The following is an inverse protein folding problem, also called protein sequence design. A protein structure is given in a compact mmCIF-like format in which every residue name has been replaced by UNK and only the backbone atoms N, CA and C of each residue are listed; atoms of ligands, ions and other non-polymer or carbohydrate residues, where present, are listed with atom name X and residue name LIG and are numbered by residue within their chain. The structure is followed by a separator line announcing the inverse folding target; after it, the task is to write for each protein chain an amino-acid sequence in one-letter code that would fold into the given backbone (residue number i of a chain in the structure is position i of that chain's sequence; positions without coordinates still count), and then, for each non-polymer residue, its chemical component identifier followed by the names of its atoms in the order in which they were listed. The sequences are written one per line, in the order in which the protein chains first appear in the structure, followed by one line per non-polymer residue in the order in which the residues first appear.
data_IF_910213589074
#
_entry.id   IF_910213589074
#
_cell.length_a   1.000
_cell.length_b   1.000
_cell.length_c   1.000
_cell.angle_alpha   90.00
_cell.angle_beta   90.00
_cell.angle_gamma   90.00
#
_symmetry.space_group_name_H-M   'P 1'
#
loop_
_entity.id
_entity.type
_entity.pdbx_description
1 polymer ?
#
# COMPACT_ATOMS: atom_id res chain seq x y z
N UNK A 1 1.95 -16.69 23.31
CA UNK A 1 3.31 -16.70 22.95
C UNK A 1 3.23 -16.61 21.31
N UNK A 2 2.99 -15.84 20.58
CA UNK A 2 2.63 -15.74 18.93
C UNK A 2 3.78 -16.56 18.36
N UNK A 3 4.02 -17.46 17.81
CA UNK A 3 5.17 -18.10 16.93
C UNK A 3 5.54 -17.37 16.05
N UNK A 4 6.51 -16.43 15.99
CA UNK A 4 7.44 -16.20 15.05
C UNK A 4 6.99 -16.15 13.53
N UNK A 5 6.75 -17.47 13.42
CA UNK A 5 6.12 -17.80 12.30
C UNK A 5 5.13 -17.17 11.52
N UNK A 6 3.89 -16.99 12.74
CA UNK A 6 2.69 -17.44 12.03
C UNK A 6 2.66 -16.05 11.05
N UNK A 7 2.87 -14.59 11.60
CA UNK A 7 2.68 -13.33 11.00
C UNK A 7 3.47 -13.39 9.58
N UNK A 8 3.95 -13.97 8.85
CA UNK A 8 4.46 -13.84 7.72
C UNK A 8 3.60 -14.69 6.59
N UNK A 9 2.54 -16.13 7.31
CA UNK A 9 2.27 -16.42 6.10
C UNK A 9 0.77 -15.20 6.27
N UNK A 10 0.26 -15.35 4.88
CA UNK A 10 -1.08 -14.15 4.72
C UNK A 10 -2.05 -14.60 5.22
N UNK A 11 -2.37 -15.98 6.43
CA UNK A 11 -3.63 -16.07 7.37
C UNK A 11 -3.30 -15.56 8.68
N UNK A 12 -1.65 -15.06 8.90
CA UNK A 12 -1.57 -14.68 10.30
C UNK A 12 -1.85 -13.43 10.56
N UNK A 13 -2.21 -12.62 9.82
CA UNK A 13 -2.59 -11.10 10.19
C UNK A 13 -4.25 -11.72 10.55
N UNK A 14 -4.86 -12.80 10.22
CA UNK A 14 -6.50 -13.09 10.45
C UNK A 14 -6.05 -13.26 11.58
N UNK A 15 -5.83 -14.62 12.31
CA UNK A 15 -5.47 -14.87 13.74
C UNK A 15 -5.09 -13.99 14.43
N UNK A 16 -4.08 -12.99 14.19
CA UNK A 16 -3.62 -12.28 14.98
C UNK A 16 -5.00 -10.36 15.35
N UNK A 17 -5.74 -10.24 13.65
CA UNK A 17 -7.01 -9.57 14.35
C UNK A 17 -7.98 -10.31 15.15
N UNK A 18 -8.23 -11.20 15.04
CA UNK A 18 -8.98 -11.99 16.10
C UNK A 18 -8.43 -12.13 17.33
N UNK A 19 -7.41 -12.34 17.99
CA UNK A 19 -6.80 -11.64 19.29
C UNK A 19 -6.12 -10.68 19.92
N UNK A 20 -5.94 -9.86 19.01
CA UNK A 20 -5.50 -8.21 19.24
C UNK A 20 -6.62 -7.42 18.96
N UNK A 21 -7.69 -7.72 18.32
CA UNK A 21 -8.84 -6.68 17.92
C UNK A 21 -8.42 -6.39 16.80
N UNK A 22 -9.28 -5.27 16.16
CA UNK A 22 -9.20 -4.31 14.98
C UNK A 22 -8.28 -3.14 14.45
N UNK A 23 -7.79 -2.81 15.82
CA UNK A 23 -6.45 -1.72 16.08
C UNK A 23 -5.95 -2.52 16.97
N UNK A 24 -4.95 -2.38 17.15
CA UNK A 24 -3.73 -2.58 18.12
C UNK A 24 -2.02 -1.81 17.53
N UNK A 25 -1.02 -1.66 18.72
CA UNK A 25 0.09 -1.11 18.49
C UNK A 25 0.81 -2.14 18.47
N UNK A 26 1.94 -2.20 17.69
CA UNK A 26 3.02 -2.64 17.52
C UNK A 26 4.75 -2.02 17.48
N UNK A 27 5.06 -2.21 19.18
CA UNK A 27 6.06 -1.49 19.44
C UNK A 27 7.64 -2.02 19.00
N UNK A 28 8.02 -1.16 17.64
CA UNK A 28 9.55 -1.91 16.50
C UNK A 28 10.03 -0.95 17.17
N UNK A 29 11.37 -1.53 17.23
CA UNK A 29 12.70 -0.80 17.32
C UNK A 29 12.18 0.62 17.71
N UNK A 30 11.60 0.84 19.19
CA UNK A 30 11.47 1.94 19.84
C UNK A 30 10.44 3.25 19.03
N UNK A 31 9.80 2.81 17.86
CA UNK A 31 8.90 3.37 17.16
C UNK A 31 7.49 2.24 17.20
N UNK A 32 5.98 3.35 17.89
CA UNK A 32 5.07 2.70 17.59
C UNK A 32 4.46 2.50 16.48
N UNK A 33 3.83 1.30 16.02
CA UNK A 33 3.58 1.13 14.39
C UNK A 33 2.03 0.30 15.04
N UNK A 34 0.93 1.42 14.45
CA UNK A 34 -0.45 1.62 14.88
C UNK A 34 -0.97 0.51 13.52
N UNK A 35 -1.77 -0.63 13.54
CA UNK A 35 -2.18 -1.46 12.28
C UNK A 35 -3.62 -1.36 13.01
N UNK A 36 -4.52 -1.21 11.52
CA UNK A 36 -6.13 -0.85 11.92
C UNK A 36 -6.34 -1.97 10.84
N UNK A 37 -7.53 -2.39 10.95
CA UNK A 37 -8.67 -2.69 9.85
C UNK A 37 -9.96 -2.25 9.96
N UNK A 38 -10.20 -1.29 10.58
CA UNK A 38 -11.30 -0.65 10.85
C UNK A 38 -11.77 0.27 9.81
N UNK A 39 -12.96 0.20 8.96
CA UNK A 39 -12.93 1.14 7.50
C UNK A 39 -13.18 2.57 7.68
N UNK A 40 -13.64 2.96 9.06
CA UNK A 40 -13.67 4.55 9.24
C UNK A 40 -12.23 4.41 9.48
N UNK A 41 -10.90 3.90 10.04
CA UNK A 41 -9.82 4.74 10.31
C UNK A 41 -8.97 4.59 8.88
N UNK A 42 -9.20 3.07 8.18
CA UNK A 42 -9.45 3.41 6.69
C UNK A 42 -9.34 4.20 5.70
N UNK A 43 -10.53 4.43 5.71
CA UNK A 43 -10.94 5.78 5.11
C UNK A 43 -10.65 7.31 5.33
N UNK A 44 -10.77 7.16 6.85
CA UNK A 44 -9.68 8.78 7.45
C UNK A 44 -8.53 8.93 6.99
N UNK A 45 -7.74 7.73 6.92
CA UNK A 45 -6.01 7.53 6.25
C UNK A 45 -5.70 7.70 4.57
N UNK A 46 -6.77 7.14 4.02
CA UNK A 46 -6.68 7.20 2.14
C UNK A 46 -7.53 8.04 1.79
N UNK A 47 -8.55 8.32 1.99
CA UNK A 47 -9.59 9.33 1.35
C UNK A 47 -9.75 11.15 1.83
N UNK A 48 -9.83 10.66 3.42
CA UNK A 48 -10.93 11.91 3.82
C UNK A 48 -10.01 13.00 4.66
N UNK A 49 -8.94 12.16 5.40
CA UNK A 49 -7.61 13.22 5.93
C UNK A 49 -6.18 12.84 5.36
N UNK A 50 -6.16 12.42 3.78
CA UNK A 50 -4.70 12.04 3.17
C UNK A 50 -3.72 12.91 3.01
N UNK A 51 -4.10 14.23 3.22
CA UNK A 51 -2.76 15.10 3.19
C UNK A 51 -1.79 14.96 4.57
N UNK A 52 -2.52 14.73 5.69
CA UNK A 52 -2.26 14.48 7.29
C UNK A 52 -1.45 13.10 7.24
N UNK A 53 -1.98 12.20 6.25
CA UNK A 53 -0.87 10.63 6.68
C UNK A 53 -0.24 10.32 5.41
N UNK A 54 0.78 11.23 5.68
CA UNK A 54 2.43 11.10 4.95
C UNK A 54 3.07 9.62 5.09
N UNK A 55 3.90 9.36 3.85
CA UNK A 55 4.31 8.17 4.20
C UNK A 55 5.82 9.02 4.46
N UNK A 56 6.06 10.14 4.92
CA UNK A 56 7.37 10.38 5.57
C UNK A 56 8.78 9.78 4.80
N UNK A 57 9.99 10.49 5.26
CA UNK A 57 11.52 10.30 5.08
C UNK A 57 11.87 9.01 5.10
N UNK A 58 11.57 8.20 6.35
CA UNK A 58 11.95 6.76 6.71
C UNK A 58 11.07 5.90 5.08
N UNK A 59 9.87 6.11 4.73
CA UNK A 59 9.69 5.08 3.76
C UNK A 59 10.33 5.44 2.15
N UNK A 60 10.34 6.95 1.82
CA UNK A 60 10.88 7.34 1.21
C UNK A 60 12.48 6.73 0.89
N UNK A 61 13.03 7.28 2.02
CA UNK A 61 14.75 6.89 1.94
C UNK A 61 14.90 5.18 1.34
N UNK A 62 13.80 4.25 2.11
CA UNK A 62 13.79 2.56 2.06
C UNK A 62 13.57 2.55 0.61
N UNK A 63 12.94 3.20 -0.32
CA UNK A 63 12.34 2.69 -1.59
C UNK A 63 12.87 3.51 -2.22
N UNK A 64 13.64 4.64 -1.97
CA UNK A 64 14.43 5.56 -2.74
C UNK A 64 14.82 4.57 -4.28
N UNK A 65 15.18 3.47 -4.09
CA UNK A 65 16.44 3.18 -5.41
C UNK A 65 15.43 2.35 -6.00
N UNK A 66 14.39 1.99 -5.37
CA UNK A 66 13.12 0.97 -6.28
C UNK A 66 12.34 2.04 -7.06
N UNK A 67 11.71 2.71 -6.40
CA UNK A 67 10.79 4.00 -6.70
C UNK A 67 11.09 4.93 -6.98
N UNK A 68 12.30 5.49 -6.92
CA UNK A 68 12.87 6.48 -6.83
C UNK A 68 11.47 7.82 -6.65
N UNK A 69 11.18 8.98 -7.02
CA UNK A 69 10.42 9.95 -6.55
C UNK A 69 9.33 10.02 -7.93
N UNK A 70 8.67 9.02 -7.48
CA UNK A 70 7.15 8.64 -8.45
C UNK A 70 6.35 8.83 -7.53
N UNK A 71 5.06 8.32 -8.70
CA UNK A 71 3.68 8.48 -7.75
C UNK A 71 3.80 7.60 -6.29
N UNK A 72 4.23 6.39 -6.03
CA UNK A 72 4.53 5.46 -5.10
C UNK A 72 5.02 6.03 -3.69
N UNK A 73 6.31 6.94 -4.00
CA UNK A 73 7.26 7.24 -3.09
C UNK A 73 7.21 9.10 -3.23
N UNK A 74 5.76 9.68 -3.41
CA UNK A 74 5.98 11.00 -2.92
C UNK A 74 4.94 11.22 -2.26
N UNK A 75 4.84 12.35 -1.72
CA UNK A 75 3.30 12.53 -0.80
C UNK A 75 3.18 14.40 -1.25
N UNK A 76 2.04 15.04 -0.81
CA UNK A 76 1.59 16.08 -0.93
C UNK A 76 1.57 16.51 -2.55
N UNK A 77 1.92 17.57 -3.08
CA UNK A 77 2.17 18.13 -4.41
C UNK A 77 2.81 17.15 -5.53
N UNK A 78 4.14 16.63 -5.05
CA UNK A 78 4.62 15.88 -6.30
C UNK A 78 3.83 14.75 -6.38
N UNK A 79 3.08 14.37 -5.44
CA UNK A 79 2.13 12.94 -5.33
C UNK A 79 1.03 13.37 -6.41
N UNK A 80 0.37 14.50 -5.96
CA UNK A 80 -0.43 14.96 -7.57
C UNK A 80 -0.17 14.81 -8.39
N UNK A 81 0.99 15.75 -8.82
CA UNK A 81 1.45 15.93 -9.86
C UNK A 81 1.83 14.39 -10.87
N UNK A 82 2.67 13.66 -10.05
CA UNK A 82 3.22 12.07 -10.49
C UNK A 82 1.47 11.32 -10.75
N UNK A 83 0.51 11.60 -10.56
CA UNK A 83 -0.75 11.23 -10.08
C UNK A 83 -1.74 11.56 -10.99
N UNK A 84 -1.53 12.89 -11.59
CA UNK A 84 -2.25 13.58 -12.88
C UNK A 84 -1.34 13.06 -14.25
N UNK A 85 0.04 12.68 -14.23
CA UNK A 85 0.38 12.25 -15.19
C UNK A 85 0.12 10.82 -15.55
N UNK A 86 0.25 10.34 -14.82
CA UNK A 86 -0.43 8.31 -14.72
C UNK A 86 -1.56 8.45 -14.79
N UNK A 87 -3.04 9.29 -14.34
CA UNK A 87 -4.12 8.22 -14.73
C UNK A 87 -4.59 8.48 -15.90
N UNK A 88 -4.26 8.91 -16.63
CA UNK A 88 -4.62 8.88 -18.79
C UNK A 88 -4.40 7.28 -18.78
N UNK A 89 -3.20 6.44 -18.38
CA UNK A 89 -2.80 4.99 -18.71
C UNK A 89 -3.74 3.90 -17.82
N UNK A 90 -4.65 4.73 -17.23
CA UNK A 90 -5.71 3.54 -16.55
C UNK A 90 -6.74 3.71 -16.72
N UNK A 91 -6.91 4.73 -17.96
CA UNK A 91 -8.57 4.54 -18.33
C UNK A 91 -9.07 3.74 -18.76
N UNK A 92 -10.43 3.25 -18.88
CA UNK A 92 -11.12 2.01 -18.64
C UNK A 92 -10.80 1.76 -20.63
N UNK A 93 -10.52 2.89 -21.10
CA UNK A 93 -10.00 2.70 -22.64
C UNK A 93 -9.27 2.02 -22.71
N UNK A 94 -8.26 2.11 -22.11
CA UNK A 94 -6.32 1.23 -22.09
C UNK A 94 -6.68 0.07 -21.98
N UNK A 95 -7.84 -0.34 -20.89
CA UNK A 95 -7.88 -1.73 -19.87
C UNK A 95 -8.70 -2.37 -20.76
N UNK A 96 -8.82 -2.41 -21.77
CA UNK A 96 -9.64 -3.43 -22.73
C UNK A 96 -9.45 -3.97 -23.95
N UNK A 97 -7.66 -4.21 -23.95
CA UNK A 97 -7.14 -4.66 -24.77
C UNK A 97 -6.89 -6.10 -24.81
N UNK A 98 -7.50 -6.93 -24.24
CA UNK A 98 -7.14 -8.45 -23.56
C UNK A 98 -6.72 -9.29 -24.68
N UNK A 99 -7.02 -8.71 -25.91
CA UNK A 99 -6.30 -9.28 -26.87
C UNK A 99 -4.12 -9.55 -26.96
N UNK A 100 -3.87 -8.09 -26.36
CA UNK A 100 -2.37 -8.13 -26.37
C UNK A 100 -2.26 -9.11 -24.75
N UNK A 101 -2.85 -9.38 -23.59
CA UNK A 101 -2.84 -9.89 -22.81
C UNK A 101 -2.77 -11.36 -23.21
N UNK A 102 -3.80 -11.77 -23.81
CA UNK A 102 -4.24 -13.23 -24.36
C UNK A 102 -2.47 -13.81 -24.81
N UNK A 103 -2.47 -12.85 -26.10
CA UNK A 103 -1.01 -13.25 -27.12
C UNK A 103 0.33 -13.77 -25.96
N UNK A 104 0.51 -12.84 -24.95
CA UNK A 104 1.76 -12.97 -24.46
C UNK A 104 1.79 -13.53 -23.28
N UNK A 105 0.68 -14.45 -22.93
CA UNK A 105 0.43 -15.17 -21.71
C UNK A 105 0.19 -16.48 -22.22
N UNK A 106 -0.30 -16.83 -23.65
CA UNK A 106 -0.37 -17.45 -24.38
C UNK A 106 1.70 -18.20 -24.41
N UNK A 107 1.98 -16.95 -25.03
CA UNK A 107 3.75 -16.97 -25.59
C UNK A 107 4.82 -17.42 -23.78
N UNK A 108 4.05 -17.60 -23.08
CA UNK A 108 4.93 -16.83 -21.65
C UNK A 108 4.53 -18.78 -20.70
N UNK A 109 3.63 -19.44 -21.65
CA UNK A 109 3.17 -21.08 -21.01
C UNK A 109 3.65 -22.04 -21.76
#
# INVERSE_FOLDING_TARGET
MISHESILSGDGWIDTIAELGTCFNLHVMYEDLIITVEPGHIKTILASDFENYVKGDKFHNTMSSLLGTGVFNSDGDMWKFHRSMTRPFFSHDRIGHFNIFDRHAEDAI
#
